data_IF_078465866523
#
_entry.id   IF_078465866523
#
_cell.length_a   1.000
_cell.length_b   1.000
_cell.length_c   1.000
_cell.angle_alpha   90.00
_cell.angle_beta   90.00
_cell.angle_gamma   90.00
#
_symmetry.space_group_name_H-M   'P 1'
#
loop_
_entity.id
_entity.type
_entity.pdbx_description
1 polymer ?
#
# COMPACT_ATOMS: atom_id res chain seq x y z
N UNK A 1 -5.99 -11.65 6.52
CA UNK A 1 -5.89 -10.10 6.01
C UNK A 1 -5.40 -10.26 4.55
N UNK A 2 -5.58 -9.29 4.11
CA UNK A 2 -5.16 -8.56 2.92
C UNK A 2 -4.20 -7.34 3.04
N UNK A 3 -3.07 -7.54 3.35
CA UNK A 3 -2.57 -6.31 3.40
C UNK A 3 -1.22 -5.59 2.60
N UNK A 4 -1.78 -4.50 2.41
CA UNK A 4 -1.38 -3.22 1.21
C UNK A 4 0.08 -2.62 1.92
N UNK A 5 1.20 -2.49 1.26
CA UNK A 5 2.30 -1.76 1.31
C UNK A 5 2.90 -1.03 0.60
N UNK A 6 2.73 0.60 0.72
CA UNK A 6 3.21 1.27 -0.03
C UNK A 6 4.87 1.07 -0.21
N UNK A 7 5.22 1.62 -1.51
CA UNK A 7 6.61 0.97 -1.89
C UNK A 7 7.92 2.57 -1.55
N UNK A 8 7.62 3.67 -1.89
CA UNK A 8 8.23 4.84 -1.89
C UNK A 8 8.35 5.48 -0.30
N UNK A 9 9.05 5.76 0.64
CA UNK A 9 8.74 6.01 2.16
C UNK A 9 8.74 4.84 2.68
N UNK A 10 8.32 3.61 2.22
CA UNK A 10 7.50 2.47 3.14
C UNK A 10 8.51 1.52 3.13
N UNK A 11 8.38 0.54 2.13
CA UNK A 11 9.52 -0.67 1.66
C UNK A 11 10.47 -0.03 1.08
N UNK A 12 10.94 0.99 0.36
CA UNK A 12 12.21 1.38 -0.14
C UNK A 12 12.90 1.98 0.69
N UNK A 13 12.38 2.28 1.97
CA UNK A 13 13.23 2.52 3.16
C UNK A 13 13.73 1.53 4.26
N UNK A 14 13.26 0.61 4.02
CA UNK A 14 13.82 -0.66 4.38
C UNK A 14 13.08 -2.05 4.26
N UNK A 15 13.48 -2.06 2.83
CA UNK A 15 13.03 -3.79 2.36
C UNK A 15 13.72 -4.59 3.48
N UNK A 16 14.28 -5.16 3.74
CA UNK A 16 14.59 -6.30 4.92
C UNK A 16 13.27 -6.30 5.72
N UNK A 17 12.90 -5.34 6.55
CA UNK A 17 12.07 -5.45 7.28
C UNK A 17 10.76 -5.90 6.87
N UNK A 18 10.40 -5.73 5.67
CA UNK A 18 9.11 -5.53 5.03
C UNK A 18 9.00 -6.56 4.60
N UNK A 19 10.07 -7.34 3.51
CA UNK A 19 10.58 -8.78 3.39
C UNK A 19 10.16 -9.67 5.12
N UNK A 20 10.71 -9.59 5.41
CA UNK A 20 10.42 -10.47 6.32
C UNK A 20 8.76 -9.55 6.86
N UNK A 21 8.64 -9.15 7.37
CA UNK A 21 6.62 -9.27 7.47
C UNK A 21 6.20 -9.57 6.31
N UNK A 22 6.20 -9.55 5.41
CA UNK A 22 5.89 -10.35 4.40
C UNK A 22 5.70 -11.84 4.36
N UNK A 23 7.60 -12.20 4.45
CA UNK A 23 7.33 -13.76 4.94
C UNK A 23 6.45 -14.25 5.85
N UNK A 24 7.15 -13.72 7.44
CA UNK A 24 6.03 -13.80 8.67
C UNK A 24 4.43 -14.19 8.54
N UNK A 25 3.95 -12.64 7.42
CA UNK A 25 2.09 -12.83 7.68
C UNK A 25 2.20 -13.79 7.14
N UNK A 26 2.67 -14.19 5.66
CA UNK A 26 2.49 -15.16 4.84
C UNK A 26 2.20 -16.71 5.92
N UNK A 27 3.16 -16.86 6.37
CA UNK A 27 3.40 -18.00 7.63
C UNK A 27 1.94 -17.74 8.50
N UNK A 28 1.48 -17.28 8.63
CA UNK A 28 0.28 -16.38 9.39
C UNK A 28 -0.84 -16.78 8.94
N UNK A 29 -0.93 -16.73 7.34
CA UNK A 29 -2.11 -17.11 6.71
C UNK A 29 -2.63 -15.72 5.87
N UNK A 30 -1.84 -14.89 6.09
CA UNK A 30 -2.23 -13.22 5.46
C UNK A 30 -1.55 -13.37 4.63
N UNK A 31 -2.04 -12.41 3.04
CA UNK A 31 -1.20 -12.07 2.06
C UNK A 31 -1.43 -10.37 2.07
N UNK A 32 -0.73 -10.20 1.02
CA UNK A 32 -0.38 -9.13 0.60
C UNK A 32 -0.15 -8.40 -0.44
N UNK A 33 -0.15 -6.89 -1.03
CA UNK A 33 -0.01 -6.77 -2.03
C UNK A 33 0.46 -5.03 -2.29
N UNK A 34 1.95 -5.15 -2.77
CA UNK A 34 2.23 -3.65 -3.11
C UNK A 34 1.55 -2.34 -3.60
N UNK A 35 0.72 -1.51 -3.25
CA UNK A 35 0.15 -0.36 -3.81
C UNK A 35 1.15 0.84 -3.89
N UNK A 36 1.46 1.50 -5.60
CA UNK A 36 2.08 2.30 -5.12
C UNK A 36 1.50 3.61 -6.15
N UNK A 37 1.96 4.63 -5.54
CA UNK A 37 1.74 5.95 -6.82
C UNK A 37 2.25 5.73 -8.25
N UNK A 38 3.10 5.41 -8.00
CA UNK A 38 4.37 5.23 -9.33
C UNK A 38 3.47 4.49 -10.52
N UNK A 39 3.54 5.39 -11.70
CA UNK A 39 3.06 4.97 -13.01
C UNK A 39 4.32 3.35 -13.29
N UNK A 40 3.29 2.40 -13.95
CA UNK A 40 4.31 1.39 -14.29
C UNK A 40 5.23 1.25 -15.65
N UNK A 41 5.42 2.51 -15.87
CA UNK A 41 6.29 3.00 -17.51
C UNK A 41 7.71 3.45 -16.66
N UNK A 42 8.37 2.87 -17.44
CA UNK A 42 10.22 3.40 -17.90
C UNK A 42 10.48 3.32 -16.04
N UNK A 43 11.79 3.49 -16.28
CA UNK A 43 12.47 3.39 -14.64
C UNK A 43 11.94 3.35 -13.70
N UNK A 44 11.35 4.31 -13.35
CA UNK A 44 10.36 4.18 -12.15
C UNK A 44 9.58 2.71 -12.06
N UNK A 45 8.72 2.44 -12.70
CA UNK A 45 7.96 1.24 -12.66
C UNK A 45 8.74 0.07 -12.74
N UNK A 46 10.03 0.31 -13.52
CA UNK A 46 11.25 -1.14 -13.52
C UNK A 46 11.31 -1.35 -12.14
N UNK A 47 12.18 0.05 -11.36
CA UNK A 47 12.49 -0.01 -10.05
C UNK A 47 11.91 -0.84 -9.10
N UNK A 48 10.42 -0.63 -9.07
CA UNK A 48 9.10 -1.27 -8.54
C UNK A 48 9.47 -2.30 -8.63
N UNK A 49 9.32 -3.46 -9.66
CA UNK A 49 9.26 -4.52 -10.56
C UNK A 49 10.44 -5.08 -9.97
N UNK A 50 11.47 -4.70 -10.43
CA UNK A 50 13.42 -5.20 -9.75
C UNK A 50 13.52 -5.53 -8.03
N UNK A 51 12.47 -4.22 -7.69
CA UNK A 51 12.99 -4.15 -5.61
C UNK A 51 12.11 -5.10 -5.04
N UNK A 52 10.48 -5.02 -5.61
CA UNK A 52 9.59 -6.38 -5.21
C UNK A 52 9.99 -7.57 -5.89
N UNK A 53 9.81 -7.63 -7.10
CA UNK A 53 10.15 -8.99 -7.59
C UNK A 53 8.84 -9.82 -7.79
N UNK A 54 9.08 -11.43 -7.52
CA UNK A 54 8.12 -11.92 -7.05
C UNK A 54 7.47 -12.19 -5.44
N UNK A 55 7.84 -11.57 -4.49
CA UNK A 55 7.43 -11.15 -3.32
C UNK A 55 5.91 -10.97 -3.08
N UNK A 56 5.32 -9.89 -3.68
CA UNK A 56 4.03 -9.62 -3.66
C UNK A 56 3.45 -9.47 -5.39
N UNK A 57 2.07 -9.46 -5.64
CA UNK A 57 1.46 -8.34 -6.69
C UNK A 57 1.94 -7.16 -6.63
N UNK A 58 1.85 -6.81 -6.97
CA UNK A 58 2.50 -4.65 -7.48
C UNK A 58 1.03 -3.76 -8.07
N UNK A 59 0.30 -3.66 -8.00
CA UNK A 59 -0.41 -2.30 -8.15
C UNK A 59 0.10 -0.65 -8.27
N UNK A 60 -0.05 -0.49 -9.50
CA UNK A 60 0.41 1.01 -9.72
C UNK A 60 -0.74 1.94 -9.98
N UNK A 61 -0.68 2.86 -8.98
CA UNK A 61 -2.21 3.61 -9.03
C UNK A 61 -1.59 5.01 -10.14
N UNK A 62 -0.40 4.84 -10.39
CA UNK A 62 -0.03 6.33 -11.39
C UNK A 62 -0.80 7.71 -11.36
N UNK A 63 -0.59 8.27 -10.19
CA UNK A 63 -1.49 9.15 -9.52
C UNK A 63 -2.35 9.24 -9.14
N UNK A 64 -3.43 8.05 -9.19
CA UNK A 64 -4.45 7.92 -9.03
C UNK A 64 -4.78 7.36 -7.11
N UNK A 65 -5.88 7.92 -6.94
CA UNK A 65 -6.22 6.95 -5.39
C UNK A 65 -5.85 5.37 -5.12
N UNK A 66 -4.81 4.92 -4.34
CA UNK A 66 -4.75 3.96 -4.16
C UNK A 66 -5.73 2.92 -3.97
N UNK A 67 -6.24 3.21 -3.20
CA UNK A 67 -8.01 2.40 -2.73
C UNK A 67 -7.94 1.98 -4.32
N UNK A 68 -8.97 2.65 -5.18
CA UNK A 68 -9.21 2.70 -6.02
C UNK A 68 -8.58 1.82 -7.19
N UNK A 69 -7.50 2.04 -7.27
CA UNK A 69 -6.11 1.53 -8.08
C UNK A 69 -6.58 -0.44 -7.56
N UNK A 70 -6.29 -0.53 -6.38
CA UNK A 70 -6.19 -1.63 -5.89
C UNK A 70 -7.65 -2.31 -5.58
N UNK A 71 -8.51 -1.94 -6.14
CA UNK A 71 -10.12 -2.38 -6.21
C UNK A 71 -10.49 -2.71 -7.25
N UNK A 72 -9.89 -1.60 -8.56
CA UNK A 72 -10.01 -1.89 -10.01
C UNK A 72 -9.25 -3.11 -10.33
N UNK A 73 -7.99 -3.56 -9.90
CA UNK A 73 -6.89 -4.96 -9.69
C UNK A 73 -7.92 -6.25 -8.94
N UNK A 74 -8.75 -5.97 -8.67
CA UNK A 74 -9.72 -7.17 -7.65
C UNK A 74 -9.19 -7.12 -6.36
N UNK A 75 -8.27 -6.47 -5.58
CA UNK A 75 -7.62 -6.16 -4.07
C UNK A 75 -8.61 -5.30 -3.34
N UNK A 76 -8.98 -6.67 -2.30
CA UNK A 76 -9.27 -5.37 -1.21
C UNK A 76 -9.19 -5.60 -0.07
N UNK A 77 -8.51 -4.42 -0.13
CA UNK A 77 -7.18 -4.21 1.51
C UNK A 77 -7.97 -3.74 2.72
N UNK A 78 -7.60 -4.89 3.61
CA UNK A 78 -8.01 -4.80 4.93
C UNK A 78 -6.85 -3.53 5.66
N UNK A 79 -5.75 -3.93 5.70
CA UNK A 79 -4.61 -2.95 6.79
C UNK A 79 -4.02 -2.24 5.11
N UNK A 80 -3.90 -1.22 5.34
CA UNK A 80 -2.40 -0.18 4.80
C UNK A 80 -1.62 0.33 5.48
N UNK A 81 -0.21 0.14 5.23
CA UNK A 81 1.15 0.30 5.68
C UNK A 81 1.66 1.06 4.60
N UNK A 82 1.43 2.72 5.11
CA UNK A 82 1.65 3.66 3.87
C UNK A 82 2.25 5.25 4.56
N UNK A 83 3.47 5.48 4.93
CA UNK A 83 3.60 6.64 5.14
C UNK A 83 3.23 8.11 4.93
N UNK A 84 2.32 8.10 3.69
CA UNK A 84 1.77 9.35 2.83
C UNK A 84 0.02 8.36 3.09
N UNK A 85 -0.32 8.47 4.44
CA UNK A 85 -1.81 8.21 4.01
C UNK A 85 -2.82 8.75 3.40
N UNK A 86 -2.59 9.79 3.10
CA UNK A 86 -3.30 10.63 2.29
C UNK A 86 -3.54 10.21 1.29
N UNK A 87 -3.14 9.91 0.44
CA UNK A 87 -2.81 9.31 -1.26
C UNK A 87 -3.93 7.87 -1.17
N UNK A 88 -4.44 7.19 -0.11
CA UNK A 88 -4.88 5.84 0.34
C UNK A 88 -6.15 5.95 -0.59
N UNK A 89 -7.25 6.90 -0.23
CA UNK A 89 -8.34 7.30 -0.83
C UNK A 89 -8.70 8.90 -0.59
N UNK A 90 -9.71 9.26 -1.24
CA UNK A 90 -10.62 10.81 -0.80
C UNK A 90 -10.68 10.80 0.37
N UNK A 91 -10.34 11.88 1.07
CA UNK A 91 -11.00 12.11 2.39
C UNK A 91 -12.77 12.48 2.28
N UNK A 92 -13.55 11.95 3.06
CA UNK A 92 -14.61 12.45 3.58
C UNK A 92 -14.47 13.55 4.39
N UNK A 93 -15.07 14.33 4.40
CA UNK A 93 -15.44 15.43 5.70
C UNK A 93 -16.12 14.78 6.96
N UNK A 94 -17.20 13.95 6.37
CA UNK A 94 -17.52 13.34 8.03
C UNK A 94 -16.94 12.12 8.38
N UNK A 95 -16.28 11.53 7.37
CA UNK A 95 -15.20 10.28 8.32
C UNK A 95 -14.21 11.18 9.15
N UNK A 96 -13.69 12.26 8.72
CA UNK A 96 -12.65 13.52 9.36
C UNK A 96 -13.37 13.98 10.37
N UNK A 97 -14.32 14.37 10.41
CA UNK A 97 -14.93 14.91 11.81
C UNK A 97 -15.50 13.74 12.57
N UNK A 98 -15.55 12.71 12.95
CA UNK A 98 -15.39 11.56 13.85
C UNK A 98 -14.59 11.56 14.31
N UNK A 99 -13.58 11.47 12.93
CA UNK A 99 -12.28 10.93 13.59
C UNK A 99 -11.62 11.42 14.66
N UNK A 100 -11.85 13.11 14.44
CA UNK A 100 -11.45 13.94 15.68
C UNK A 100 -12.24 14.33 16.72
N UNK A 101 -13.33 13.59 17.03
CA UNK A 101 -14.19 13.21 18.07
C UNK A 101 -13.48 12.35 18.82
N UNK A 102 -13.14 11.41 18.02
CA UNK A 102 -12.12 10.12 18.56
C UNK A 102 -10.70 10.67 19.47
N UNK A 103 -10.00 11.99 18.64
CA UNK A 103 -8.78 12.21 19.41
C UNK A 103 -8.93 13.02 20.19
N UNK A 104 -9.90 13.88 20.28
CA UNK A 104 -10.61 14.35 21.52
C UNK A 104 -10.67 13.96 23.19
N UNK A 105 -10.55 12.92 22.98
CA UNK A 105 -10.90 11.89 24.18
C UNK A 105 -9.38 11.51 24.72
#
# INVERSE_FOLDING_TARGET
MLIAIDYDGTFSRDPVLFRALVALGRRMGHAFVLVTGRSNEGQWGAEVRREVGDLMPIVFAADGWKRTAAHAAGYRVDVWIDDNPEWIARQDPAAIAKRDEYTRE
#
